data_IF_361977918271
#
_entry.id   IF_361977918271
#
_cell.length_a   1.000
_cell.length_b   1.000
_cell.length_c   1.000
_cell.angle_alpha   90.00
_cell.angle_beta   90.00
_cell.angle_gamma   90.00
#
_symmetry.space_group_name_H-M   'P 1'
#
loop_
_entity.id
_entity.type
_entity.pdbx_description
1 polymer ?
#
# COMPACT_ATOMS: atom_id res chain seq x y z
N UNK A 1 7.17 -4.40 15.15
CA UNK A 1 5.71 -4.14 14.85
C UNK A 1 4.65 -3.22 14.52
N UNK A 2 4.20 -2.78 13.33
CA UNK A 2 3.43 -1.63 13.33
C UNK A 2 1.95 -2.24 14.14
N UNK A 3 2.19 -1.03 15.21
CA UNK A 3 0.90 -0.59 16.32
C UNK A 3 0.13 0.24 15.47
N UNK A 4 -1.39 0.57 16.85
CA UNK A 4 -1.89 1.79 16.27
C UNK A 4 -1.48 3.11 15.65
N UNK A 5 -0.34 3.71 16.56
CA UNK A 5 0.60 5.29 16.39
C UNK A 5 1.06 4.92 14.81
N UNK A 6 1.36 3.83 14.53
CA UNK A 6 2.24 3.56 13.14
C UNK A 6 1.37 3.38 11.96
N UNK A 7 0.16 2.65 12.40
CA UNK A 7 -0.75 2.67 11.19
C UNK A 7 -1.37 3.90 10.95
N UNK A 8 -1.88 5.00 12.20
CA UNK A 8 -2.66 6.21 12.12
C UNK A 8 -1.98 7.09 11.14
N UNK A 9 -0.07 7.00 11.69
CA UNK A 9 0.95 7.84 10.58
C UNK A 9 0.69 7.69 9.17
N UNK A 10 0.74 6.49 8.82
CA UNK A 10 0.49 5.82 7.45
C UNK A 10 -0.69 6.14 6.80
N UNK A 11 -1.73 6.33 7.64
CA UNK A 11 -2.96 6.44 6.97
C UNK A 11 -2.65 7.93 6.36
N UNK A 12 -2.45 9.09 7.18
CA UNK A 12 -2.57 10.70 7.26
C UNK A 12 -1.48 10.60 5.92
N UNK A 13 -0.38 9.85 6.05
CA UNK A 13 0.58 10.55 4.67
C UNK A 13 -0.10 9.92 3.84
N UNK A 14 -0.31 8.88 3.73
CA UNK A 14 -1.56 8.30 2.32
C UNK A 14 -2.59 9.01 1.96
N UNK A 15 -2.97 9.74 2.43
CA UNK A 15 -4.22 10.32 2.67
C UNK A 15 -3.98 11.77 1.54
N UNK A 16 -2.52 12.03 2.25
CA UNK A 16 -2.10 13.49 1.59
C UNK A 16 -1.28 13.34 0.21
N UNK A 17 -1.54 12.19 -0.36
CA UNK A 17 -0.41 11.76 -1.35
C UNK A 17 -0.98 10.85 -2.30
N UNK A 18 -2.29 10.00 -2.24
CA UNK A 18 -2.57 9.07 -3.03
C UNK A 18 -4.38 8.95 -3.09
N UNK A 19 -4.79 10.13 -2.40
CA UNK A 19 -6.62 10.43 -2.70
C UNK A 19 -6.54 10.78 -3.91
N UNK A 20 -7.40 10.52 -4.53
CA UNK A 20 -8.31 10.99 -6.03
C UNK A 20 -7.13 10.14 -7.27
N UNK A 21 -6.33 9.13 -6.78
CA UNK A 21 -5.24 8.59 -7.50
C UNK A 21 -6.38 7.43 -8.22
N UNK A 22 -5.72 7.30 -9.47
CA UNK A 22 -6.22 6.11 -9.92
C UNK A 22 -5.33 4.50 -10.93
N UNK A 23 -6.39 3.44 -10.06
CA UNK A 23 -4.96 2.72 -9.94
C UNK A 23 -5.31 1.91 -11.39
N UNK A 24 -3.75 1.88 -11.96
CA UNK A 24 -3.96 1.28 -13.80
C UNK A 24 -3.15 0.18 -13.68
N UNK A 25 -2.62 0.01 -12.48
CA UNK A 25 -1.94 -1.43 -12.50
C UNK A 25 -1.96 -2.25 -11.13
N UNK A 26 -2.21 -3.20 -10.89
CA UNK A 26 -1.73 -3.80 -9.40
C UNK A 26 -1.59 -5.26 -9.66
N UNK A 27 0.25 -5.28 -9.04
CA UNK A 27 1.14 -6.64 -9.60
C UNK A 27 1.22 -7.46 -8.16
N UNK A 28 0.48 -8.60 -8.10
CA UNK A 28 0.38 -9.36 -7.11
C UNK A 28 1.90 -10.34 -7.14
N UNK A 29 3.24 -9.98 -6.38
CA UNK A 29 4.36 -10.82 -6.49
C UNK A 29 4.62 -12.20 -5.60
N UNK A 30 3.60 -11.89 -4.35
CA UNK A 30 3.07 -13.30 -3.69
C UNK A 30 1.71 -13.26 -3.54
N UNK A 31 0.98 -15.10 -3.92
CA UNK A 31 0.02 -14.80 -3.58
C UNK A 31 -1.03 -14.74 -2.04
N UNK A 32 -0.21 -15.41 -1.32
CA UNK A 32 -0.52 -15.29 0.03
C UNK A 32 -0.65 -14.06 0.64
N UNK A 33 -0.10 -12.98 -0.05
CA UNK A 33 -0.25 -11.70 0.77
C UNK A 33 -1.62 -10.91 0.05
N UNK A 34 -2.00 -11.23 -1.39
CA UNK A 34 -3.53 -11.01 -1.74
C UNK A 34 -4.41 -11.78 -1.95
N UNK A 35 -5.63 -11.17 -1.82
CA UNK A 35 -6.44 -12.30 -1.82
C UNK A 35 -7.79 -11.30 -2.07
N UNK A 36 -8.50 -11.96 -3.45
CA UNK A 36 -9.29 -11.25 -3.95
C UNK A 36 -9.09 -11.46 -5.24
N UNK A 37 -9.51 -10.68 -6.65
CA UNK A 37 -9.25 -10.69 -7.82
C UNK A 37 -8.37 -8.99 -7.89
N UNK A 38 -7.12 -9.01 -8.31
CA UNK A 38 -6.44 -7.52 -8.88
C UNK A 38 -6.98 -6.97 -10.05
N UNK A 39 -7.82 -7.24 -10.98
CA UNK A 39 -8.52 -7.10 -12.00
C UNK A 39 -9.59 -5.92 -11.68
N UNK A 40 -10.15 -6.44 -10.70
CA UNK A 40 -11.53 -5.29 -10.55
C UNK A 40 -11.08 -4.15 -10.08
N UNK A 41 -9.82 -3.64 -9.41
CA UNK A 41 -9.39 -2.51 -8.88
C UNK A 41 -8.61 -2.06 -10.36
N UNK A 42 -8.58 -2.15 -11.03
CA UNK A 42 -8.22 -1.31 -12.47
C UNK A 42 -9.11 -0.58 -12.73
N UNK A 43 -8.84 1.08 -13.14
CA UNK A 43 -9.54 1.79 -13.43
C UNK A 43 -10.13 2.33 -12.41
N UNK A 44 -10.29 2.15 -10.60
CA UNK A 44 -10.94 2.49 -9.78
C UNK A 44 -9.90 3.54 -8.56
N UNK A 45 -10.73 4.66 -8.60
CA UNK A 45 -10.26 6.33 -7.75
C UNK A 45 -10.61 6.09 -6.30
N UNK A 46 -9.06 6.44 -5.57
CA UNK A 46 -9.13 6.17 -4.19
C UNK A 46 -9.79 6.99 -3.55
N UNK A 47 -11.21 7.54 -2.66
CA UNK A 47 -11.80 8.20 -2.41
C UNK A 47 -11.77 8.67 -0.78
N UNK A 48 -11.31 7.04 -0.37
CA UNK A 48 -11.25 7.76 0.99
C UNK A 48 -10.28 6.76 1.60
N UNK A 49 -9.26 7.55 2.45
CA UNK A 49 -8.31 6.68 3.22
C UNK A 49 -8.80 6.18 4.67
N UNK A 50 -9.10 4.92 5.35
CA UNK A 50 -9.75 4.91 7.24
C UNK A 50 -8.48 4.07 7.32
N UNK A 51 -8.91 3.60 8.66
CA UNK A 51 -8.44 2.98 9.38
C UNK A 51 -8.94 2.03 10.57
N UNK A 52 -9.15 0.78 10.79
CA UNK A 52 -10.02 0.71 11.83
C UNK A 52 -9.15 -0.89 12.25
N UNK A 53 -8.71 -0.28 14.06
CA UNK A 53 -7.81 -0.86 14.79
C UNK A 53 -6.23 -1.26 13.93
N UNK A 54 -5.86 -2.30 13.26
CA UNK A 54 -4.57 -2.26 12.74
C UNK A 54 -4.79 -2.37 11.50
N UNK A 55 -5.82 -2.63 10.59
CA UNK A 55 -6.36 -2.40 9.46
C UNK A 55 -6.93 -1.16 8.72
N UNK A 56 -5.68 -0.71 7.50
CA UNK A 56 -5.69 0.57 6.70
C UNK A 56 -7.16 0.10 5.74
N UNK A 57 -7.61 1.06 5.05
CA UNK A 57 -8.94 0.69 4.68
C UNK A 57 -8.89 1.85 3.02
N UNK A 58 -8.39 1.37 2.37
CA UNK A 58 -8.46 2.51 0.91
C UNK A 58 -9.72 2.03 -0.17
N UNK A 59 -10.70 2.73 0.53
CA UNK A 59 -12.09 2.92 -0.28
C UNK A 59 -11.83 3.67 -1.71
N UNK A 60 -12.54 2.51 -2.47
CA UNK A 60 -12.78 3.18 -3.90
C UNK A 60 -13.83 4.04 -4.20
N UNK A 61 -13.95 4.69 -5.56
CA UNK A 61 -15.57 4.90 -6.21
C UNK A 61 -16.29 3.99 -6.33
N UNK A 62 -15.94 2.85 -6.12
CA UNK A 62 -16.78 1.70 -6.04
C UNK A 62 -17.52 1.43 -5.11
N UNK A 63 -18.15 0.05 -5.04
CA UNK A 63 -18.70 -0.70 -4.03
C UNK A 63 -17.53 -1.35 -3.33
N UNK A 64 -15.96 -1.54 -3.50
CA UNK A 64 -14.89 -1.97 -3.26
C UNK A 64 -13.73 -1.24 -2.46
N UNK A 65 -13.58 -1.88 -1.47
CA UNK A 65 -12.33 -1.37 -0.27
C UNK A 65 -11.23 -2.74 -0.28
N UNK A 66 -9.88 -1.69 -0.51
CA UNK A 66 -8.58 -2.25 -0.22
C UNK A 66 -8.45 -2.34 1.37
N UNK A 67 -8.45 -3.67 1.72
CA UNK A 67 -8.17 -3.62 3.15
C UNK A 67 -6.58 -3.87 3.34
N UNK A 68 -6.15 -3.91 4.16
CA UNK A 68 -4.34 -3.71 4.29
C UNK A 68 -3.95 -3.65 6.11
N UNK A 69 -3.34 -4.94 6.21
CA UNK A 69 -3.35 -4.87 7.63
C UNK A 69 -1.17 -5.47 7.12
N UNK A 70 -0.67 -4.56 8.34
CA UNK A 70 1.05 -4.45 8.06
C UNK A 70 1.24 -5.83 8.70
N UNK A 71 0.65 -6.27 9.93
CA UNK A 71 1.29 -7.79 11.05
C UNK A 71 2.50 -6.90 11.41
N UNK A 72 4.10 -7.65 11.60
CA UNK A 72 5.27 -7.41 12.07
C UNK A 72 6.24 -7.04 11.47
N UNK A 73 6.18 -7.05 10.02
CA UNK A 73 6.74 -6.38 9.17
C UNK A 73 6.21 -5.92 8.11
N UNK A 74 4.88 -5.81 7.39
CA UNK A 74 4.68 -4.93 6.88
C UNK A 74 5.19 -3.49 6.73
N UNK A 75 4.84 -2.96 5.51
CA UNK A 75 5.47 -1.96 4.90
C UNK A 75 4.49 -1.13 3.74
N UNK A 76 4.00 -0.24 4.28
CA UNK A 76 3.95 0.46 2.87
C UNK A 76 4.67 1.87 2.66
N UNK A 77 4.89 1.60 1.18
CA UNK A 77 6.38 2.53 0.72
C UNK A 77 5.19 3.42 -0.78
N UNK A 78 5.29 4.84 -0.49
CA UNK A 78 5.26 5.14 -1.60
C UNK A 78 6.20 5.70 -2.78
N UNK A 79 6.39 5.60 -4.02
CA UNK A 79 7.06 5.51 -4.73
C UNK A 79 6.43 6.82 -5.63
N UNK A 80 6.85 8.36 -5.24
CA UNK A 80 6.15 9.23 -6.64
C UNK A 80 7.58 9.13 -7.90
N UNK A 81 6.60 9.57 -9.04
CA UNK A 81 7.29 9.97 -10.06
C UNK A 81 8.27 11.16 -9.60
N UNK A 82 7.81 12.05 -9.09
CA UNK A 82 8.69 13.60 -8.72
C UNK A 82 8.56 13.49 -6.87
N UNK A 83 9.76 14.15 -6.56
CA UNK A 83 9.64 14.43 -5.00
C UNK A 83 10.23 13.25 -4.57
N UNK A 84 10.04 13.57 -2.77
CA UNK A 84 10.57 12.43 -2.06
C UNK A 84 9.71 11.30 -1.56
N UNK A 85 9.97 10.04 -1.64
CA UNK A 85 9.21 9.04 -1.12
C UNK A 85 8.51 9.10 0.43
N UNK A 86 7.38 8.37 0.21
CA UNK A 86 6.91 8.35 1.68
C UNK A 86 6.73 6.86 2.25
N UNK A 87 6.78 6.45 3.51
CA UNK A 87 6.94 5.02 3.54
C UNK A 87 6.73 4.83 5.33
N UNK A 88 6.22 3.56 5.61
CA UNK A 88 5.97 3.74 7.03
C UNK A 88 5.53 2.20 7.08
N UNK A 89 5.72 1.76 8.75
CA UNK A 89 5.73 0.34 9.03
C UNK A 89 7.19 -0.09 9.87
N UNK A 90 7.65 -1.27 9.51
CA UNK A 90 8.68 -1.83 9.80
C UNK A 90 9.87 -1.18 9.37
N UNK A 91 11.04 -0.77 10.19
CA UNK A 91 11.73 0.16 9.71
C UNK A 91 12.49 -1.11 8.95
N UNK A 92 13.26 -1.26 7.53
CA UNK A 92 14.35 -1.86 6.93
C UNK A 92 14.82 -1.16 5.63
N UNK A 93 15.86 -1.40 5.24
CA UNK A 93 17.11 -1.26 4.41
C UNK A 93 15.36 -1.21 2.55
N UNK A 94 14.77 -1.73 2.73
CA UNK A 94 13.52 -0.94 1.88
C UNK A 94 12.89 0.35 1.18
N UNK A 95 13.58 0.94 2.50
CA UNK A 95 12.79 2.17 2.55
C UNK A 95 14.02 3.10 1.90
N UNK A 96 14.78 2.93 1.75
CA UNK A 96 15.96 3.76 0.49
C UNK A 96 16.43 2.97 -0.34
N UNK A 97 16.24 1.49 -0.59
CA UNK A 97 16.92 0.58 -1.25
C UNK A 97 15.94 0.94 -2.53
N UNK A 98 16.29 0.67 -3.93
CA UNK A 98 15.64 0.36 -5.08
C UNK A 98 14.27 -0.53 -4.92
N UNK A 99 13.24 -0.31 -5.47
CA UNK A 99 11.59 -0.92 -5.51
C UNK A 99 11.30 -1.30 -6.70
N UNK A 100 10.99 -2.58 -7.16
CA UNK A 100 10.49 -3.47 -6.05
C UNK A 100 11.88 -4.49 -5.50
N UNK A 101 11.73 -5.03 -4.48
CA UNK A 101 12.65 -5.71 -3.98
C UNK A 101 12.04 -7.00 -3.80
N UNK A 102 13.01 -8.44 -2.92
CA UNK A 102 12.61 -9.45 -2.74
C UNK A 102 11.88 -9.64 -1.85
N UNK A 103 10.93 -8.28 -1.17
CA UNK A 103 10.47 -8.49 -0.01
C UNK A 103 9.14 -7.99 0.09
N UNK A 104 8.85 -7.39 -1.80
CA UNK A 104 7.83 -6.86 -2.44
C UNK A 104 6.66 -7.76 -2.61
N UNK A 105 5.56 -7.97 -1.95
CA UNK A 105 4.40 -8.71 -2.35
C UNK A 105 3.18 -8.02 -2.97
N UNK A 106 2.78 -6.69 -3.75
CA UNK A 106 2.23 -6.60 -3.86
C UNK A 106 2.53 -4.78 -4.58
N UNK A 107 1.93 -4.34 -5.44
CA UNK A 107 2.95 -2.90 -6.09
C UNK A 107 1.32 -2.73 -6.80
N UNK A 108 0.91 -1.35 -6.40
CA UNK A 108 -0.15 -0.73 -7.04
C UNK A 108 0.58 0.40 -7.43
N UNK A 109 0.28 0.56 -9.37
CA UNK A 109 0.70 1.43 -10.27
C UNK A 109 -0.54 2.43 -10.61
N UNK A 110 -0.48 3.66 -10.16
CA UNK A 110 -1.61 4.58 -10.58
C UNK A 110 -1.29 5.05 -12.26
N UNK A 111 -1.68 5.82 -12.46
CA UNK A 111 -2.36 6.49 -13.64
C UNK A 111 -0.42 7.25 -14.20
N UNK A 112 -1.07 8.28 -12.90
CA UNK A 112 0.16 9.14 -12.76
C UNK A 112 1.56 9.03 -12.72
N UNK A 113 1.85 7.45 -12.55
CA UNK A 113 3.07 6.78 -12.67
C UNK A 113 3.72 6.31 -11.34
N UNK A 114 3.17 6.97 -10.19
CA UNK A 114 3.43 6.66 -8.74
C UNK A 114 2.95 5.23 -8.49
N UNK A 115 3.80 4.88 -7.33
CA UNK A 115 3.82 3.17 -7.21
C UNK A 115 4.15 3.11 -5.76
N UNK A 116 2.52 2.29 -5.29
CA UNK A 116 2.33 2.35 -4.01
C UNK A 116 3.03 0.55 -3.69
N UNK A 117 3.73 0.57 -3.20
CA UNK A 117 4.71 -0.70 -2.62
C UNK A 117 4.57 -1.33 -1.13
N UNK A 118 3.35 -2.76 -1.42
CA UNK A 118 3.63 -3.41 0.13
C UNK A 118 4.49 -4.88 0.10
N UNK A 119 5.60 -4.27 1.01
CA UNK A 119 6.73 -5.01 1.26
C UNK A 119 6.15 -5.62 2.55
N UNK A 120 6.45 -6.92 2.91
CA UNK A 120 6.37 -7.97 4.02
C UNK A 120 7.46 -8.85 4.16
N UNK A 121 8.56 -8.81 4.92
CA UNK A 121 9.52 -9.77 5.07
C UNK A 121 9.54 -11.30 5.15
N UNK A 122 8.79 -11.25 6.94
CA UNK A 122 8.30 -12.74 6.91
C UNK A 122 6.69 -12.76 6.29
N UNK A 123 5.73 -12.28 5.52
CA UNK A 123 5.00 -12.64 4.89
C UNK A 123 3.57 -13.20 5.84
N UNK A 124 3.64 -12.06 6.68
CA UNK A 124 2.04 -12.32 7.43
C UNK A 124 1.11 -11.04 7.16
N UNK A 125 2.04 -10.57 6.71
CA UNK A 125 0.75 -9.31 6.20
C UNK A 125 0.41 -9.64 4.99
N UNK A 126 -0.92 -8.84 4.77
CA UNK A 126 -1.87 -8.65 3.61
C UNK A 126 -2.76 -7.38 2.86
#
# INVERSE_FOLDING_TARGET
MPELPEVETIKRRLQERILNKTIAVVQVHHSKSFQGNSAVLINRKIVAITRQAKILQLKLNSNLTILVHLKMTGQLILQPVTGERIGGGHPTADWVANLPSSHTRVSIIFIDGDKLFFNDQRVFGW
#
